data_IF_718025077226
#
_entry.id   IF_718025077226
#
_cell.length_a   1.000
_cell.length_b   1.000
_cell.length_c   1.000
_cell.angle_alpha   90.00
_cell.angle_beta   90.00
_cell.angle_gamma   90.00
#
_symmetry.space_group_name_H-M   'P 1'
#
loop_
_entity.id
_entity.type
_entity.pdbx_description
1 polymer ?
#
# COMPACT_ATOMS: atom_id res chain seq x y z
N UNK A 1 22.47 -18.16 12.51
CA UNK A 1 21.43 -17.99 11.83
C UNK A 1 20.47 -17.13 11.78
N UNK A 2 19.53 -16.82 10.17
CA UNK A 2 19.12 -15.47 9.86
C UNK A 2 17.74 -14.82 11.01
N UNK A 3 16.86 -15.84 11.64
CA UNK A 3 16.34 -15.25 12.57
C UNK A 3 16.74 -15.03 14.20
N UNK A 4 18.17 -15.70 14.58
CA UNK A 4 18.30 -15.47 15.49
C UNK A 4 19.39 -14.24 15.79
N UNK A 5 19.25 -13.52 14.27
CA UNK A 5 20.53 -12.51 13.98
C UNK A 5 18.92 -10.77 14.31
N UNK A 6 17.86 -11.15 13.82
CA UNK A 6 16.99 -10.03 13.58
C UNK A 6 16.01 -10.43 14.94
N UNK A 7 15.92 -11.38 15.60
CA UNK A 7 15.53 -11.47 17.12
C UNK A 7 15.65 -10.23 17.76
N UNK A 8 16.80 -9.59 18.08
CA UNK A 8 16.97 -8.76 19.42
C UNK A 8 16.61 -7.12 18.45
N UNK A 9 16.94 -7.26 17.08
CA UNK A 9 16.13 -5.81 16.92
C UNK A 9 14.75 -5.66 16.34
N UNK A 10 13.86 -6.69 16.08
CA UNK A 10 12.63 -6.99 15.94
C UNK A 10 11.73 -6.87 17.39
N UNK A 11 11.85 -7.73 19.03
CA UNK A 11 12.33 -7.38 20.08
C UNK A 11 11.85 -5.94 20.29
N UNK A 12 12.93 -5.39 20.17
CA UNK A 12 13.37 -3.90 20.49
C UNK A 12 12.08 -2.79 19.88
N UNK A 13 11.90 -3.03 18.85
CA UNK A 13 10.82 -2.86 17.88
C UNK A 13 9.29 -3.08 18.50
N UNK A 14 9.52 -4.47 18.95
CA UNK A 14 7.57 -4.49 19.65
C UNK A 14 7.44 -3.76 20.76
N UNK A 15 8.67 -3.61 21.35
CA UNK A 15 8.62 -2.64 22.89
C UNK A 15 8.60 -1.33 22.66
N UNK A 16 9.22 -0.87 21.90
CA UNK A 16 8.65 0.69 21.14
C UNK A 16 7.38 0.62 20.53
N UNK A 17 6.57 -0.02 19.84
CA UNK A 17 5.15 0.02 19.63
C UNK A 17 3.91 -0.69 20.31
N UNK A 18 4.69 -1.35 21.62
CA UNK A 18 3.97 -1.64 22.23
C UNK A 18 2.46 -1.10 23.10
N UNK A 19 2.88 0.34 23.22
CA UNK A 19 1.53 0.71 23.51
C UNK A 19 0.65 1.75 22.35
N UNK A 20 1.65 1.49 21.16
CA UNK A 20 0.79 2.42 19.74
C UNK A 20 -0.34 1.30 19.47
N UNK A 21 -1.60 2.61 19.78
CA UNK A 21 -3.09 2.10 19.20
C UNK A 21 -3.46 1.79 17.93
N UNK A 22 -2.40 2.14 16.71
CA UNK A 22 -2.79 1.89 15.57
C UNK A 22 -1.68 1.18 15.07
N UNK A 23 -0.69 0.92 15.54
CA UNK A 23 0.39 0.07 14.56
C UNK A 23 0.67 -1.36 15.52
N UNK A 24 0.79 -2.23 15.40
CA UNK A 24 0.66 -3.44 15.80
C UNK A 24 2.61 -4.19 14.64
N UNK A 25 3.23 -4.15 16.00
CA UNK A 25 4.84 -4.96 15.63
C UNK A 25 4.35 -6.26 16.17
N UNK A 26 3.75 -7.89 15.41
CA UNK A 26 4.40 -8.95 16.16
C UNK A 26 4.89 -10.36 15.26
N UNK A 27 5.59 -11.37 16.19
CA UNK A 27 5.88 -12.39 15.17
C UNK A 27 5.40 -13.82 15.52
N UNK A 28 5.13 -14.93 14.84
CA UNK A 28 4.95 -15.75 14.68
C UNK A 28 5.51 -17.27 14.14
N UNK A 29 4.95 -18.19 15.39
CA UNK A 29 5.86 -18.98 14.93
C UNK A 29 5.51 -20.23 14.24
N UNK A 30 5.51 -19.97 12.67
CA UNK A 30 5.42 -20.80 11.72
C UNK A 30 5.46 -22.69 12.08
N UNK A 31 6.23 -22.66 12.92
CA UNK A 31 6.73 -24.19 13.20
C UNK A 31 6.13 -24.88 13.71
N UNK A 32 5.24 -23.62 14.55
CA UNK A 32 3.88 -24.55 15.60
C UNK A 32 2.59 -23.91 15.73
N UNK A 33 2.24 -23.33 16.20
CA UNK A 33 0.32 -22.26 16.27
C UNK A 33 0.26 -21.57 15.01
N UNK A 34 1.46 -21.02 14.26
CA UNK A 34 1.38 -20.21 13.00
C UNK A 34 1.43 -20.87 12.07
N UNK A 35 1.17 -22.24 11.82
CA UNK A 35 1.55 -22.68 10.38
C UNK A 35 0.48 -22.57 9.70
N UNK A 36 -0.84 -22.31 9.62
CA UNK A 36 -2.00 -22.35 8.77
C UNK A 36 -1.97 -20.77 8.41
N UNK A 37 -1.48 -19.66 9.55
CA UNK A 37 -1.51 -18.49 8.81
C UNK A 37 -0.01 -17.75 8.27
N UNK A 38 0.79 -18.69 8.37
CA UNK A 38 1.92 -18.37 7.40
C UNK A 38 1.59 -18.99 6.08
N UNK A 39 1.07 -20.57 6.10
CA UNK A 39 0.95 -21.09 4.67
C UNK A 39 0.24 -19.57 3.59
N UNK A 40 -0.88 -19.72 4.82
CA UNK A 40 -2.05 -18.99 3.86
C UNK A 40 -1.72 -17.64 2.88
N UNK A 41 -0.18 -16.77 3.93
CA UNK A 41 0.47 -15.31 3.69
C UNK A 41 1.80 -15.93 2.82
N UNK A 42 1.80 -16.96 1.84
CA UNK A 42 2.92 -17.57 1.39
C UNK A 42 3.92 -18.06 2.01
N UNK A 43 4.70 -17.44 3.09
CA UNK A 43 5.65 -17.90 3.88
C UNK A 43 6.69 -18.94 3.35
N UNK A 44 7.57 -18.80 2.94
CA UNK A 44 8.35 -20.28 2.29
C UNK A 44 9.66 -20.16 3.04
N UNK A 45 10.41 -19.35 3.68
CA UNK A 45 11.66 -19.48 4.23
C UNK A 45 11.58 -18.29 5.67
N UNK A 46 12.58 -18.53 6.15
CA UNK A 46 12.77 -17.46 7.62
C UNK A 46 13.69 -17.16 7.78
N UNK A 47 13.86 -15.37 8.22
CA UNK A 47 12.71 -15.09 8.66
C UNK A 47 12.35 -13.94 7.64
N UNK A 48 10.89 -14.07 7.09
CA UNK A 48 10.15 -13.48 6.68
C UNK A 48 9.07 -12.32 7.15
N UNK A 49 9.85 -11.04 6.39
CA UNK A 49 8.55 -9.77 7.16
C UNK A 49 8.05 -9.27 6.41
N UNK A 50 7.00 -8.90 6.98
CA UNK A 50 5.21 -8.91 5.72
C UNK A 50 4.55 -7.99 6.86
N UNK A 51 4.10 -6.47 5.62
CA UNK A 51 3.11 -5.18 6.33
C UNK A 51 2.19 -5.02 5.43
N UNK A 52 1.38 -4.20 6.27
CA UNK A 52 -0.10 -3.79 5.71
C UNK A 52 -1.59 -3.75 6.46
N UNK A 53 -2.01 -4.03 5.75
CA UNK A 53 -3.38 -4.52 6.16
C UNK A 53 -3.25 -6.07 6.04
N UNK A 54 -4.10 -6.42 7.25
CA UNK A 54 -4.15 -8.62 7.42
C UNK A 54 -4.61 -9.14 6.12
N UNK A 55 -5.61 -8.53 5.37
CA UNK A 55 -6.03 -8.89 4.34
C UNK A 55 -4.74 -9.02 2.83
N UNK A 56 -3.90 -8.03 2.71
CA UNK A 56 -3.35 -7.28 1.71
C UNK A 56 -1.53 -7.60 2.39
N UNK A 57 -1.18 -8.24 3.18
CA UNK A 57 -0.18 -8.73 3.42
C UNK A 57 1.21 -8.02 2.44
N UNK A 58 2.19 -6.95 2.32
CA UNK A 58 3.21 -7.04 1.47
C UNK A 58 4.34 -7.73 1.56
N UNK A 59 5.50 -8.03 1.30
CA UNK A 59 6.57 -8.71 1.72
C UNK A 59 7.27 -7.29 2.21
N UNK A 60 8.06 -7.33 3.02
CA UNK A 60 9.00 -6.17 3.22
C UNK A 60 11.27 -6.58 3.25
N UNK A 61 11.39 -5.74 2.07
CA UNK A 61 12.48 -6.13 1.76
C UNK A 61 13.31 -5.10 2.08
N UNK A 62 13.33 -4.33 2.99
CA UNK A 62 13.91 -3.21 3.67
C UNK A 62 15.27 -3.25 4.53
N UNK A 63 15.98 -2.78 5.07
CA UNK A 63 16.93 -3.02 6.14
C UNK A 63 16.51 -3.33 7.09
N UNK A 64 17.19 -4.28 8.18
CA UNK A 64 16.89 -5.15 9.05
C UNK A 64 17.48 -5.04 10.59
N UNK A 65 17.86 -3.65 10.20
CA UNK A 65 18.28 -3.36 11.44
C UNK A 65 17.23 -2.32 12.50
N UNK A 66 17.15 -2.23 13.85
CA UNK A 66 16.51 -1.79 14.49
C UNK A 66 16.06 -0.28 13.88
N UNK A 67 17.09 0.63 13.50
CA UNK A 67 16.41 1.76 13.04
C UNK A 67 15.98 1.41 11.27
N UNK A 68 16.70 0.74 10.38
CA UNK A 68 15.47 0.78 9.74
C UNK A 68 14.37 0.12 9.54
N UNK A 69 13.94 -0.79 10.40
CA UNK A 69 12.27 -1.24 10.52
C UNK A 69 11.81 0.25 11.21
N UNK A 70 12.57 0.76 12.22
CA UNK A 70 11.68 1.57 13.09
C UNK A 70 11.04 3.35 11.99
N UNK A 71 12.11 2.95 11.16
CA UNK A 71 11.71 4.37 9.98
C UNK A 71 10.97 3.67 9.34
N UNK A 72 10.39 2.54 8.82
CA UNK A 72 9.91 2.49 7.96
C UNK A 72 8.65 2.28 9.02
N UNK A 73 8.82 1.60 10.47
CA UNK A 73 7.43 1.65 10.85
C UNK A 73 6.53 3.05 10.83
N UNK A 74 7.37 3.95 11.33
CA UNK A 74 7.25 5.33 11.54
C UNK A 74 6.04 6.32 10.19
N UNK A 75 6.82 5.70 9.53
CA UNK A 75 6.61 6.10 8.04
C UNK A 75 5.97 5.88 7.17
N UNK A 76 5.75 4.50 7.14
CA UNK A 76 4.56 3.71 6.29
C UNK A 76 3.70 2.99 7.02
N UNK A 77 3.95 2.59 8.43
CA UNK A 77 2.13 2.05 9.08
C UNK A 77 1.57 3.21 9.88
N UNK A 78 0.30 2.92 10.21
CA UNK A 78 -0.50 3.51 11.37
C UNK A 78 -2.01 4.35 9.99
N UNK A 79 -2.30 4.47 11.20
CA UNK A 79 -3.80 5.03 10.04
C UNK A 79 -3.20 5.97 8.60
N UNK A 80 -4.13 5.81 7.70
CA UNK A 80 -4.15 6.35 6.69
C UNK A 80 -4.98 7.33 6.35
N UNK A 81 -4.77 8.26 5.58
CA UNK A 81 -6.13 9.29 5.31
C UNK A 81 -7.60 8.25 4.00
N UNK A 82 -9.01 8.12 4.98
CA UNK A 82 -9.84 7.69 4.73
C UNK A 82 -11.15 8.08 4.39
N UNK A 83 -12.23 7.77 3.66
CA UNK A 83 -13.38 7.94 4.31
C UNK A 83 -14.12 6.98 5.00
N UNK A 84 -14.96 7.92 6.31
CA UNK A 84 -15.33 6.96 7.31
C UNK A 84 -14.45 7.13 8.54
N UNK A 85 -13.02 7.07 8.51
CA UNK A 85 -12.10 6.94 9.61
C UNK A 85 -10.56 7.35 9.13
N UNK A 86 -10.04 8.08 10.48
CA UNK A 86 -9.20 9.07 10.04
C UNK A 86 -9.07 9.82 8.91
N UNK A 87 -10.24 10.81 8.01
CA UNK A 87 -10.77 11.75 7.40
C UNK A 87 -9.60 12.75 7.48
N UNK A 88 -9.29 12.83 9.27
CA UNK A 88 -8.42 14.38 9.62
C UNK A 88 -6.91 14.59 8.97
N UNK A 89 -6.38 13.13 8.37
CA UNK A 89 -5.48 13.07 7.88
C UNK A 89 -5.31 13.13 6.81
N UNK A 90 -6.45 13.57 6.36
CA UNK A 90 -5.93 13.96 4.77
C UNK A 90 -5.98 15.32 4.61
N UNK A 91 -4.95 15.45 3.18
CA UNK A 91 -4.98 16.91 3.32
C UNK A 91 -6.26 17.48 3.28
N UNK A 92 -6.00 18.98 3.14
CA UNK A 92 -7.55 19.94 2.09
C UNK A 92 -8.56 19.23 1.07
N UNK A 93 -7.83 18.95 0.41
CA UNK A 93 -8.13 19.02 -1.36
C UNK A 93 -8.49 17.19 -1.22
N UNK A 94 -7.82 16.38 -0.85
CA UNK A 94 -8.69 14.81 -0.70
C UNK A 94 -9.49 14.91 0.16
N UNK A 95 -9.56 15.42 1.49
CA UNK A 95 -10.63 16.12 2.18
C UNK A 95 -12.03 16.31 1.49
N UNK A 96 -12.29 17.43 0.95
CA UNK A 96 -12.91 17.74 0.09
C UNK A 96 -13.57 16.91 -1.07
N UNK A 97 -12.69 16.41 -1.65
CA UNK A 97 -12.89 15.35 -3.05
C UNK A 97 -13.61 14.14 -1.97
N UNK A 98 -13.13 13.37 -1.26
CA UNK A 98 -13.58 12.14 -0.07
C UNK A 98 -15.29 12.71 0.07
N UNK A 99 -15.67 13.91 1.15
CA UNK A 99 -16.74 14.22 1.49
C UNK A 99 -17.70 14.86 0.37
N UNK A 100 -17.09 15.18 -0.65
CA UNK A 100 -17.83 15.59 -2.27
C UNK A 100 -18.31 14.42 -2.67
N UNK A 101 -17.34 12.77 -3.08
CA UNK A 101 -18.50 11.80 -2.87
C UNK A 101 -18.70 10.80 -2.46
N UNK A 102 -18.66 11.00 -0.94
CA UNK A 102 -19.36 10.78 0.34
C UNK A 102 -20.88 10.99 0.13
N UNK A 103 -21.24 12.34 -0.47
CA UNK A 103 -22.57 12.99 -0.18
C UNK A 103 -23.16 12.07 -1.83
N UNK A 104 -22.94 11.56 -2.56
CA UNK A 104 -23.29 11.20 -4.16
C UNK A 104 -23.83 9.67 -3.35
N UNK A 105 -25.08 9.47 -4.22
CA UNK A 105 -25.88 8.46 -4.19
C UNK A 105 -24.58 7.07 -5.07
N UNK A 106 -24.54 5.96 -4.15
CA UNK A 106 -23.85 5.03 -4.67
C UNK A 106 -23.67 4.75 -6.21
N UNK A 107 -24.97 4.23 -7.06
CA UNK A 107 -25.27 4.14 -8.22
C UNK A 107 -24.49 5.80 -8.88
N UNK A 108 -24.72 6.50 -8.79
CA UNK A 108 -23.99 7.72 -9.16
C UNK A 108 -22.22 8.05 -8.89
N UNK A 109 -21.61 7.17 -7.98
CA UNK A 109 -20.49 6.88 -7.84
C UNK A 109 -19.74 5.68 -8.60
N UNK A 110 -20.98 4.77 -8.90
CA UNK A 110 -20.36 3.58 -9.43
C UNK A 110 -20.57 4.05 -10.72
N UNK A 111 -21.52 4.85 -11.67
CA UNK A 111 -21.40 5.66 -13.02
C UNK A 111 -20.35 6.22 -13.27
N UNK A 112 -19.53 7.14 -11.93
CA UNK A 112 -18.38 7.83 -12.75
C UNK A 112 -17.61 6.80 -12.53
N UNK A 113 -16.90 6.09 -11.64
CA UNK A 113 -15.89 5.08 -11.86
C UNK A 113 -16.06 4.24 -13.41
N UNK A 114 -17.04 3.98 -13.68
CA UNK A 114 -17.20 3.48 -14.95
C UNK A 114 -16.90 3.94 -16.00
N UNK A 115 -17.20 5.27 -15.97
CA UNK A 115 -17.04 6.25 -17.19
C UNK A 115 -15.25 6.28 -17.43
N UNK A 116 -14.79 6.65 -16.28
CA UNK A 116 -13.12 6.72 -15.88
C UNK A 116 -12.58 5.60 -16.39
N UNK A 117 -12.68 4.17 -15.89
CA UNK A 117 -12.57 3.10 -16.51
C UNK A 117 -12.31 3.02 -18.09
N UNK A 118 -14.00 3.10 -18.62
CA UNK A 118 -13.94 3.20 -19.83
C UNK A 118 -12.65 4.41 -20.52
N UNK A 119 -12.38 5.46 -19.95
CA UNK A 119 -11.26 6.99 -20.71
C UNK A 119 -10.05 5.82 -20.57
N UNK A 120 -9.87 4.99 -19.34
CA UNK A 120 -8.52 4.60 -19.42
C UNK A 120 -8.49 3.47 -20.20
N UNK A 121 -9.28 2.68 -20.31
CA UNK A 121 -9.15 1.45 -20.92
C UNK A 121 -9.40 1.52 -22.58
N UNK A 122 -9.98 2.29 -23.39
CA UNK A 122 -10.16 2.24 -24.15
C UNK A 122 -9.76 3.72 -25.12
N UNK A 123 -10.33 4.57 -24.09
CA UNK A 123 -9.80 6.31 -24.97
C UNK A 123 -8.53 6.66 -24.84
N UNK A 124 -7.82 6.08 -23.36
CA UNK A 124 -5.89 6.35 -23.78
C UNK A 124 -5.36 5.76 -24.24
N UNK A 125 -5.75 4.53 -25.08
CA UNK A 125 -4.25 3.46 -25.86
C UNK A 125 -5.18 4.45 -27.31
N UNK A 126 -6.13 4.84 -27.68
CA UNK A 126 -6.29 5.37 -28.92
C UNK A 126 -6.04 6.90 -28.90
N UNK A 127 -5.81 7.35 -28.08
CA UNK A 127 -4.92 8.86 -27.82
C UNK A 127 -3.55 8.80 -28.08
N UNK A 128 -3.20 7.57 -27.61
CA UNK A 128 -1.55 7.20 -27.85
C UNK A 128 -0.93 6.56 -28.69
N UNK A 129 -2.07 6.61 -29.89
CA UNK A 129 -1.81 5.74 -30.75
C UNK A 129 -1.67 7.39 -32.10
N UNK A 130 -2.94 7.97 -31.31
CA UNK A 130 -3.04 9.03 -32.21
C UNK A 130 -1.62 10.54 -32.06
N UNK A 131 -1.11 10.22 -30.76
CA UNK A 131 -0.26 11.20 -30.45
C UNK A 131 1.26 10.58 -30.87
N UNK A 132 1.19 9.37 -31.32
CA UNK A 132 2.30 8.39 -31.93
C UNK A 132 2.28 9.13 -33.22
N UNK A 133 1.24 9.05 -33.96
CA UNK A 133 0.98 9.58 -35.40
C UNK A 133 1.45 10.63 -35.75
N UNK A 134 0.79 11.67 -35.28
CA UNK A 134 0.99 13.16 -35.09
C UNK A 134 2.67 13.51 -34.56
N UNK A 135 3.36 13.02 -33.63
CA UNK A 135 5.09 12.90 -33.77
C UNK A 135 5.81 12.74 -34.94
N UNK A 136 5.42 11.34 -35.53
CA UNK A 136 5.92 10.83 -36.57
C UNK A 136 5.88 11.88 -37.68
N UNK A 137 4.51 12.99 -37.84
CA UNK A 137 4.29 13.89 -39.03
C UNK A 137 5.64 14.95 -38.64
N UNK A 138 5.15 15.59 -37.73
CA UNK A 138 6.16 16.74 -37.15
C UNK A 138 7.50 16.67 -37.01
N UNK A 139 8.20 15.30 -36.99
CA UNK A 139 9.55 14.97 -36.81
C UNK A 139 9.59 14.70 -38.74
N UNK A 140 8.63 14.91 -39.45
CA UNK A 140 8.79 14.47 -41.17
C UNK A 140 8.98 16.14 -41.95
N UNK A 141 8.89 16.85 -41.30
CA UNK A 141 8.69 18.28 -41.72
C UNK A 141 9.99 19.23 -41.42
N UNK A 142 10.80 18.61 -40.63
CA UNK A 142 12.14 19.43 -40.87
C UNK A 142 13.85 18.62 -41.47
N UNK A 143 13.22 17.80 -42.33
CA UNK A 143 14.28 17.53 -43.70
C UNK A 143 13.74 17.75 -45.14
#
# INVERSE_FOLDING_TARGET
GHCKKLKPDWDKLMDEFATNPNVLIADVDCTAGGKDLCETHGVRGYPTIKYGDPGDLKDYNGGRSFDDLKKFADESLGPSCGPGQNIELCDAETKAKIEGYVKMSVGKLEGKIRNALKNVEVEVPIMKKVLASLKKKEGSAEL
#
